data_IF_748499869186
#
_entry.id   IF_748499869186
#
_cell.length_a   1.000
_cell.length_b   1.000
_cell.length_c   1.000
_cell.angle_alpha   90.00
_cell.angle_beta   90.00
_cell.angle_gamma   90.00
#
_symmetry.space_group_name_H-M   'P 1'
#
loop_
_entity.id
_entity.type
_entity.pdbx_description
1 polymer ?
#
# COMPACT_ATOMS: atom_id res chain seq x y z
N UNK A 1 -16.60 6.40 27.21
CA UNK A 1 -15.64 6.31 25.87
C UNK A 1 -15.03 4.87 25.52
N UNK A 2 -15.73 4.27 24.22
CA UNK A 2 -15.05 2.79 24.40
C UNK A 2 -13.44 2.68 24.10
N UNK A 3 -12.70 1.97 25.00
CA UNK A 3 -11.69 1.54 24.76
C UNK A 3 -11.23 1.54 23.03
N UNK A 4 -9.21 2.07 23.11
CA UNK A 4 -9.38 1.66 21.32
C UNK A 4 -9.51 0.12 20.65
N UNK A 5 -9.08 -1.08 21.85
CA UNK A 5 -9.90 -2.25 21.35
C UNK A 5 -11.24 -2.31 20.77
N UNK A 6 -12.15 -2.12 21.62
CA UNK A 6 -13.47 -1.90 21.14
C UNK A 6 -13.90 -1.19 20.35
N UNK A 7 -13.11 -0.16 19.89
CA UNK A 7 -13.60 0.27 18.64
C UNK A 7 -13.27 -0.47 17.40
N UNK A 8 -12.42 -0.91 17.56
CA UNK A 8 -11.42 -1.73 16.44
C UNK A 8 -12.33 -2.91 16.24
N UNK A 9 -12.53 -3.61 17.40
CA UNK A 9 -13.43 -4.85 17.34
C UNK A 9 -14.89 -4.57 16.96
N UNK A 10 -15.10 -3.47 17.07
CA UNK A 10 -16.48 -2.50 16.38
C UNK A 10 -16.52 -2.64 14.82
N UNK A 11 -15.62 -2.02 14.62
CA UNK A 11 -15.28 -1.57 13.05
C UNK A 11 -14.73 -2.83 12.22
N UNK A 12 -13.82 -4.26 12.85
CA UNK A 12 -13.93 -4.86 12.37
C UNK A 12 -15.08 -5.71 12.20
N UNK A 13 -16.05 -5.74 12.82
CA UNK A 13 -17.54 -6.28 12.60
C UNK A 13 -18.61 -5.45 11.69
N UNK A 14 -18.15 -4.28 11.91
CA UNK A 14 -19.35 -3.59 10.61
C UNK A 14 -18.16 -3.44 9.57
N UNK A 15 -17.21 -3.73 9.31
CA UNK A 15 -16.09 -4.33 8.19
C UNK A 15 -16.61 -5.43 7.81
N UNK A 16 -16.89 -6.66 8.25
CA UNK A 16 -17.20 -8.04 7.85
C UNK A 16 -18.83 -8.12 7.61
N UNK A 17 -19.42 -7.02 8.32
CA UNK A 17 -21.05 -7.33 7.96
C UNK A 17 -21.34 -5.99 6.48
N UNK A 18 -20.60 -5.43 6.37
CA UNK A 18 -20.72 -4.31 5.46
C UNK A 18 -21.30 -5.20 3.51
N UNK A 19 -21.13 -6.39 3.77
CA UNK A 19 -21.51 -7.35 2.40
C UNK A 19 -23.32 -6.73 2.24
N UNK A 20 -24.26 -5.56 3.28
CA UNK A 20 -25.42 -5.37 3.01
C UNK A 20 -25.60 -3.79 3.10
N UNK A 21 -24.70 -3.32 2.62
CA UNK A 21 -24.60 -1.55 1.60
C UNK A 21 -25.73 -1.45 1.63
N UNK A 22 -26.19 -0.42 2.59
CA UNK A 22 -27.67 0.50 2.71
C UNK A 22 -27.69 1.13 0.96
N UNK A 23 -29.25 0.97 0.55
CA UNK A 23 -29.25 1.40 -0.76
C UNK A 23 -29.08 2.71 -1.01
N UNK A 24 -28.03 3.41 -1.80
CA UNK A 24 -27.83 4.62 -2.02
C UNK A 24 -28.20 4.81 -3.46
N UNK A 25 -28.56 6.75 -3.80
CA UNK A 25 -28.51 7.19 -5.14
C UNK A 25 -27.29 7.62 -5.02
N UNK A 26 -26.83 7.90 -6.70
CA UNK A 26 -25.66 8.83 -6.77
C UNK A 26 -26.17 9.87 -7.35
N UNK A 27 -25.32 10.92 -7.31
CA UNK A 27 -25.79 12.18 -7.30
C UNK A 27 -25.16 12.57 -9.43
N UNK A 28 -26.24 12.64 -10.69
CA UNK A 28 -25.73 13.53 -11.67
C UNK A 28 -25.32 15.14 -11.34
N UNK A 29 -23.97 14.94 -11.55
CA UNK A 29 -23.18 16.47 -11.55
C UNK A 29 -23.68 17.55 -12.92
N UNK A 30 -24.24 16.67 -13.75
CA UNK A 30 -24.14 17.40 -15.44
C UNK A 30 -26.05 17.92 -14.95
N UNK A 31 -26.57 17.77 -14.18
CA UNK A 31 -27.39 18.52 -13.87
C UNK A 31 -27.35 19.75 -13.14
N UNK A 32 -27.61 21.01 -13.52
CA UNK A 32 -27.42 22.09 -12.75
C UNK A 32 -28.20 21.84 -11.64
N UNK A 33 -29.66 21.59 -11.59
CA UNK A 33 -30.33 21.79 -10.78
C UNK A 33 -30.39 20.30 -10.10
N UNK A 34 -29.50 19.76 -9.68
CA UNK A 34 -29.13 18.48 -9.33
C UNK A 34 -29.54 18.25 -7.54
N UNK A 35 -29.93 17.70 -7.15
CA UNK A 35 -30.14 17.44 -5.61
C UNK A 35 -29.03 17.58 -4.68
N UNK A 36 -28.87 18.21 -3.80
CA UNK A 36 -27.87 17.82 -2.82
C UNK A 36 -27.45 16.72 -2.40
N UNK A 37 -25.57 16.57 -2.79
CA UNK A 37 -24.77 15.29 -1.82
C UNK A 37 -24.97 15.59 -0.26
N UNK A 38 -24.72 13.98 0.15
CA UNK A 38 -24.74 14.29 1.83
C UNK A 38 -23.37 14.97 2.30
N UNK A 39 -23.10 15.10 1.64
CA UNK A 39 -21.21 16.29 2.07
C UNK A 39 -21.71 17.44 2.21
N UNK A 40 -23.13 17.99 1.31
CA UNK A 40 -23.28 19.38 1.34
C UNK A 40 -24.48 19.53 2.36
N UNK A 41 -25.13 17.89 2.97
CA UNK A 41 -25.41 18.56 4.02
C UNK A 41 -25.69 17.93 5.66
N UNK A 42 -24.86 16.74 5.83
CA UNK A 42 -23.95 16.63 7.09
C UNK A 42 -23.33 15.06 6.77
N UNK A 43 -21.99 15.39 7.86
CA UNK A 43 -21.02 14.47 7.30
C UNK A 43 -20.56 13.62 8.78
N UNK A 44 -20.31 12.23 8.53
CA UNK A 44 -20.34 11.36 9.60
C UNK A 44 -18.70 11.56 10.33
N UNK A 45 -17.83 12.79 10.69
CA UNK A 45 -16.94 13.44 11.39
C UNK A 45 -16.24 12.75 12.67
N UNK A 46 -17.25 12.14 13.72
CA UNK A 46 -16.91 11.16 14.77
C UNK A 46 -16.22 10.31 14.61
N UNK A 47 -17.03 9.34 13.65
CA UNK A 47 -16.56 8.12 13.40
C UNK A 47 -15.36 7.86 12.46
N UNK A 48 -15.22 8.74 11.71
CA UNK A 48 -14.36 9.45 10.75
C UNK A 48 -13.11 9.62 10.52
N UNK A 49 -13.14 10.60 12.34
CA UNK A 49 -11.98 10.80 12.99
C UNK A 49 -11.54 9.80 13.87
N UNK A 50 -12.52 8.82 14.13
CA UNK A 50 -11.99 8.08 15.30
C UNK A 50 -11.03 6.56 14.26
N UNK A 51 -11.99 6.22 13.45
CA UNK A 51 -10.67 5.43 12.11
C UNK A 51 -9.67 6.40 12.24
N UNK A 52 -9.67 7.39 11.47
CA UNK A 52 -8.16 8.63 11.14
C UNK A 52 -7.37 8.26 11.90
N UNK A 53 -7.68 8.42 13.52
CA UNK A 53 -6.32 8.38 14.57
C UNK A 53 -5.98 6.81 14.68
N UNK A 54 -7.35 5.63 14.30
CA UNK A 54 -6.16 4.38 14.44
C UNK A 54 -5.35 4.29 13.23
N UNK A 55 -5.62 4.86 12.02
CA UNK A 55 -4.59 4.76 10.74
C UNK A 55 -3.72 5.02 11.15
N UNK A 56 -3.66 6.25 11.54
CA UNK A 56 -1.94 6.74 11.83
C UNK A 56 -1.16 6.87 10.79
N UNK A 57 -0.05 7.46 11.07
CA UNK A 57 1.31 7.53 9.86
C UNK A 57 1.84 6.58 9.17
N UNK A 58 1.74 5.20 9.52
CA UNK A 58 1.80 3.84 9.22
C UNK A 58 0.75 3.13 8.66
N UNK A 59 -0.30 3.72 8.56
CA UNK A 59 -1.63 2.82 8.56
C UNK A 59 -1.90 1.94 7.66
N UNK A 60 -1.18 1.88 6.32
CA UNK A 60 -1.61 1.05 4.82
C UNK A 60 0.33 0.91 4.37
N UNK A 61 0.58 -0.31 3.73
CA UNK A 61 1.66 -0.67 3.07
C UNK A 61 1.97 0.45 2.25
N UNK A 62 1.06 0.68 1.59
CA UNK A 62 1.02 1.32 0.05
C UNK A 62 1.36 2.64 0.05
N UNK A 63 1.86 3.80 1.58
CA UNK A 63 1.92 4.78 2.18
C UNK A 63 3.72 4.51 2.45
N UNK A 64 4.02 3.70 2.22
CA UNK A 64 5.40 3.48 2.89
C UNK A 64 6.34 3.05 1.29
N UNK A 65 5.93 3.53 0.43
CA UNK A 65 6.74 3.32 -0.75
C UNK A 65 7.10 4.28 -1.26
N UNK A 66 7.04 5.47 -0.60
CA UNK A 66 7.19 6.54 -0.94
C UNK A 66 6.58 7.97 0.35
N UNK A 67 7.87 8.06 1.23
CA UNK A 67 7.72 8.83 2.36
C UNK A 67 7.05 10.29 2.13
N UNK A 68 5.54 10.82 1.80
CA UNK A 68 5.39 11.68 1.14
C UNK A 68 4.41 12.63 3.12
N UNK A 69 5.09 13.67 3.15
CA UNK A 69 4.88 14.53 4.32
C UNK A 69 3.74 15.12 4.06
N UNK A 70 3.02 15.02 3.47
CA UNK A 70 1.48 15.81 3.34
C UNK A 70 0.69 14.53 2.87
N UNK A 71 0.75 13.65 3.02
CA UNK A 71 -0.14 12.64 2.88
C UNK A 71 -1.72 12.93 3.39
N UNK A 72 -3.02 12.74 3.16
CA UNK A 72 -3.85 12.82 4.10
C UNK A 72 -4.09 11.47 4.32
N UNK A 73 -5.01 11.26 4.91
CA UNK A 73 -5.57 10.10 5.75
C UNK A 73 -6.41 9.38 4.80
N UNK A 74 -6.61 7.99 4.41
CA UNK A 74 -6.97 7.87 3.62
C UNK A 74 -8.86 6.80 3.83
N UNK A 75 -8.76 7.06 5.42
CA UNK A 75 -10.53 7.00 5.83
C UNK A 75 -11.08 8.29 5.86
N UNK A 76 -10.56 9.47 5.69
CA UNK A 76 -11.11 10.82 5.05
C UNK A 76 -11.87 11.04 4.06
N UNK A 77 -10.65 10.53 3.37
CA UNK A 77 -10.77 11.04 2.03
C UNK A 77 -11.90 9.50 1.08
N UNK A 78 -11.77 9.07 1.59
CA UNK A 78 -12.87 7.14 1.34
C UNK A 78 -14.30 8.02 1.21
N UNK A 79 -14.13 8.88 3.07
CA UNK A 79 -15.70 9.05 3.72
C UNK A 79 -16.12 10.11 2.60
N UNK A 80 -15.43 11.05 2.29
CA UNK A 80 -15.47 12.63 1.82
C UNK A 80 -16.21 11.96 0.67
N UNK A 81 -15.26 11.09 -0.63
CA UNK A 81 -15.55 10.84 -1.55
C UNK A 81 -17.57 9.82 -1.92
N UNK A 82 -17.34 9.28 -0.98
CA UNK A 82 -18.97 8.61 -1.00
C UNK A 82 -19.88 9.66 -0.79
N UNK A 83 -19.49 10.82 0.63
CA UNK A 83 -20.32 11.32 0.70
C UNK A 83 -20.46 12.73 -0.61
N UNK A 84 -19.71 12.90 -1.11
CA UNK A 84 -19.64 14.17 -2.13
C UNK A 84 -20.26 13.10 -3.65
N UNK A 85 -20.65 12.24 -3.64
CA UNK A 85 -20.92 11.30 -4.82
C UNK A 85 -22.71 10.69 -4.83
N UNK A 86 -23.24 10.76 -2.98
CA UNK A 86 -24.27 10.23 -2.59
C UNK A 86 -25.52 11.34 -2.50
N UNK A 87 -26.25 11.04 -3.17
CA UNK A 87 -27.55 11.96 -2.95
C UNK A 87 -28.22 12.30 -1.65
N UNK A 88 -28.04 13.33 -0.74
CA UNK A 88 -28.73 13.60 0.09
C UNK A 88 -30.50 13.08 0.81
N UNK A 89 -30.06 11.85 1.17
CA UNK A 89 -31.73 11.19 2.09
C UNK A 89 -32.67 12.44 2.10
N UNK A 90 -33.98 12.61 2.04
CA UNK A 90 -35.16 13.62 2.37
C UNK A 90 -34.81 14.21 3.55
N UNK A 91 -34.62 13.04 4.87
CA UNK A 91 -34.31 13.80 5.85
C UNK A 91 -32.93 13.98 6.06
N UNK A 92 -32.34 15.26 6.19
CA UNK A 92 -30.88 15.53 6.39
C UNK A 92 -30.30 14.84 6.93
N UNK A 93 -30.78 14.72 8.74
CA UNK A 93 -30.02 14.06 9.82
C UNK A 93 -29.99 12.55 9.75
N UNK A 94 -30.17 11.50 8.49
CA UNK A 94 -29.88 10.38 8.49
C UNK A 94 -28.71 10.83 7.51
N UNK A 95 -28.02 11.50 6.62
CA UNK A 95 -27.23 11.63 5.84
C UNK A 95 -25.52 11.37 6.43
N UNK A 96 -25.32 11.54 7.47
CA UNK A 96 -24.10 11.23 7.86
C UNK A 96 -24.31 9.43 8.34
N UNK A 97 -25.20 9.19 8.78
CA UNK A 97 -25.80 7.84 8.73
C UNK A 97 -25.55 7.06 7.71
N UNK A 98 -25.64 7.42 6.18
CA UNK A 98 -26.22 6.58 5.22
C UNK A 98 -24.63 6.34 4.74
N UNK A 99 -24.29 7.63 4.78
CA UNK A 99 -22.46 7.86 4.52
C UNK A 99 -21.35 6.37 5.13
N UNK A 100 -21.74 6.53 6.65
CA UNK A 100 -20.81 5.54 7.57
C UNK A 100 -21.76 4.34 7.09
N UNK A 101 -22.84 3.95 7.35
CA UNK A 101 -23.37 2.81 6.86
C UNK A 101 -22.36 1.65 5.68
N UNK A 102 -22.01 2.74 4.41
CA UNK A 102 -21.54 2.85 3.31
C UNK A 102 -19.62 2.32 3.30
N UNK A 103 -19.29 2.97 4.30
CA UNK A 103 -18.21 2.91 4.35
C UNK A 103 -16.85 1.84 3.86
N UNK A 104 -17.48 0.83 4.39
CA UNK A 104 -16.73 -0.62 4.21
C UNK A 104 -17.39 -1.28 3.15
N UNK A 105 -18.41 -0.86 2.61
CA UNK A 105 -19.25 -1.40 1.44
C UNK A 105 -18.20 -1.60 0.42
N UNK A 106 -18.22 -2.73 -1.00
CA UNK A 106 -17.19 -2.78 -2.11
C UNK A 106 -18.20 -2.44 -2.77
N UNK A 107 -18.03 -1.15 -3.55
CA UNK A 107 -18.81 -0.38 -4.23
C UNK A 107 -17.78 -0.75 -5.69
N UNK A 108 -16.57 -1.26 -6.10
CA UNK A 108 -15.95 -1.51 -6.72
C UNK A 108 -16.87 -2.68 -7.25
N UNK A 109 -17.02 -3.76 -6.80
CA UNK A 109 -17.86 -4.57 -7.27
C UNK A 109 -19.82 -4.94 -7.51
N UNK A 110 -20.06 -3.71 -6.72
CA UNK A 110 -21.20 -3.25 -6.88
C UNK A 110 -21.32 -2.25 -8.47
N UNK A 111 -20.19 -1.53 -8.80
CA UNK A 111 -20.30 -0.76 -9.48
C UNK A 111 -20.72 0.42 -9.54
N UNK A 112 -21.07 0.97 -8.40
CA UNK A 112 -21.97 1.93 -7.60
C UNK A 112 -21.59 3.24 -8.50
N UNK A 113 -20.02 3.63 -8.49
CA UNK A 113 -19.69 4.83 -8.68
C UNK A 113 -18.74 4.59 -10.18
N UNK A 114 -19.10 3.36 -10.95
CA UNK A 114 -18.53 3.39 -12.37
C UNK A 114 -18.69 4.50 -12.96
N UNK A 115 -19.71 5.16 -13.07
CA UNK A 115 -19.89 6.52 -13.86
C UNK A 115 -19.09 7.49 -13.52
N UNK A 116 -19.01 7.92 -12.87
CA UNK A 116 -18.69 8.92 -11.92
C UNK A 116 -16.84 9.28 -12.42
N UNK A 117 -16.80 10.30 -12.82
CA UNK A 117 -15.30 11.04 -13.30
C UNK A 117 -14.58 11.82 -11.99
N UNK A 118 -13.57 11.77 -11.52
CA UNK A 118 -13.33 12.29 -10.34
C UNK A 118 -11.59 12.93 -10.78
N UNK A 119 -11.67 14.53 -10.83
CA UNK A 119 -10.20 15.06 -11.20
C UNK A 119 -9.49 15.59 -9.63
N UNK A 120 -8.33 15.31 -9.38
CA UNK A 120 -7.69 15.76 -8.34
C UNK A 120 -6.53 16.77 -8.87
N UNK A 121 -6.56 17.68 -9.12
CA UNK A 121 -5.42 18.56 -9.65
C UNK A 121 -4.49 18.86 -9.16
N UNK A 122 -4.56 18.66 -8.16
CA UNK A 122 -3.45 18.71 -6.53
C UNK A 122 -2.84 17.84 -6.14
N UNK A 123 -2.64 16.00 -6.55
CA UNK A 123 -3.06 14.77 -5.67
C UNK A 123 -1.96 14.65 -4.94
N UNK A 124 -0.77 14.93 -5.18
CA UNK A 124 0.08 15.07 -4.18
C UNK A 124 0.62 13.37 -4.03
N UNK A 125 0.44 13.00 -2.49
CA UNK A 125 0.95 10.98 -2.44
C UNK A 125 -0.50 10.57 -2.75
N UNK A 126 -1.15 11.28 -4.11
CA UNK A 126 -2.30 10.09 -4.59
C UNK A 126 -3.89 9.55 -3.78
N UNK A 127 -3.69 10.03 -2.36
CA UNK A 127 -4.50 9.45 -2.02
C UNK A 127 -6.27 9.16 -2.17
N UNK A 128 -6.79 11.01 -2.86
CA UNK A 128 -8.14 10.96 -3.24
C UNK A 128 -7.83 9.73 -5.03
N UNK A 129 -7.00 9.42 -5.62
CA UNK A 129 -6.92 8.75 -6.48
C UNK A 129 -6.97 7.48 -6.11
N UNK A 130 -6.38 6.79 -5.30
CA UNK A 130 -6.26 5.55 -4.53
C UNK A 130 -7.62 5.28 -3.93
N UNK A 131 -7.95 6.31 -3.14
CA UNK A 131 -9.36 5.70 -2.39
C UNK A 131 -10.83 5.96 -3.61
N UNK A 132 -10.53 6.34 -5.06
CA UNK A 132 -11.53 6.75 -5.52
C UNK A 132 -11.29 5.66 -6.33
N UNK A 133 -10.29 5.30 -6.87
CA UNK A 133 -10.22 3.88 -7.85
C UNK A 133 -10.69 2.46 -6.97
N UNK A 134 -10.42 2.85 -5.78
CA UNK A 134 -10.99 1.37 -4.58
C UNK A 134 -12.38 1.53 -4.44
N UNK A 135 -12.88 2.90 -4.82
CA UNK A 135 -14.37 2.94 -4.37
C UNK A 135 -15.29 2.49 -6.28
N UNK A 136 -14.21 2.07 -7.33
CA UNK A 136 -14.33 2.09 -8.54
C UNK A 136 -15.21 3.27 -9.33
N UNK A 137 -14.25 4.20 -8.82
CA UNK A 137 -14.54 5.99 -9.72
C UNK A 137 -13.63 5.83 -11.26
N UNK A 138 -13.91 6.51 -11.84
CA UNK A 138 -12.40 7.18 -13.00
C UNK A 138 -11.82 8.27 -12.55
N UNK A 139 -10.63 7.83 -11.91
CA UNK A 139 -9.24 8.90 -11.35
C UNK A 139 -8.74 9.67 -12.48
N UNK A 140 -8.75 11.07 -12.47
CA UNK A 140 -7.46 11.97 -12.94
C UNK A 140 -6.96 12.43 -12.08
N UNK A 141 -5.76 12.62 -12.42
CA UNK A 141 -4.55 12.93 -10.88
C UNK A 141 -3.49 13.96 -11.80
N UNK A 142 -3.33 15.27 -11.40
CA UNK A 142 -2.52 16.14 -11.95
C UNK A 142 -1.44 16.24 -10.40
N UNK A 143 -0.52 16.83 -10.70
CA UNK A 143 0.39 17.90 -9.45
C UNK A 143 1.83 18.25 -10.45
N UNK A 144 2.10 18.99 -10.04
CA UNK A 144 3.50 20.03 -10.41
C UNK A 144 4.47 19.36 -9.94
N UNK A 145 4.35 18.49 -9.30
CA UNK A 145 5.73 17.60 -8.64
C UNK A 145 6.30 16.45 -9.33
N UNK A 146 6.98 15.84 -10.43
CA UNK A 146 7.31 15.00 -11.06
C UNK A 146 7.30 13.50 -9.96
N UNK A 147 7.69 13.92 -9.29
CA UNK A 147 7.95 12.42 -8.00
C UNK A 147 6.59 11.81 -7.58
N UNK A 148 5.21 13.24 -7.54
CA UNK A 148 3.76 12.88 -7.06
C UNK A 148 3.21 11.64 -8.27
N UNK A 149 3.52 12.58 -9.67
CA UNK A 149 2.89 11.92 -10.29
C UNK A 149 3.44 10.21 -10.38
N UNK A 150 4.96 10.12 -10.45
CA UNK A 150 5.38 8.69 -10.18
C UNK A 150 5.44 7.44 -9.07
N UNK A 151 5.20 8.43 -8.08
CA UNK A 151 4.67 7.57 -6.71
C UNK A 151 3.01 7.81 -7.06
N UNK A 152 2.08 8.05 -7.35
CA UNK A 152 0.98 7.74 -7.58
C UNK A 152 0.53 6.50 -8.74
N UNK A 153 1.24 6.76 -9.52
CA UNK A 153 1.20 5.71 -10.71
C UNK A 153 1.78 4.73 -10.35
N UNK A 154 2.72 4.01 -9.82
CA UNK A 154 3.36 3.12 -9.33
C UNK A 154 1.96 2.58 -7.71
N UNK A 155 1.44 3.41 -7.34
CA UNK A 155 0.34 2.94 -6.41
C UNK A 155 -0.94 2.07 -7.09
N UNK A 156 -0.92 2.96 -8.20
CA UNK A 156 -2.30 2.04 -8.93
C UNK A 156 -1.77 1.11 -10.13
N UNK A 157 -0.44 0.80 -10.46
CA UNK A 157 -0.22 0.00 -11.50
C UNK A 157 -0.96 -1.26 -11.30
N UNK A 158 -1.13 -1.93 -12.05
CA UNK A 158 -1.64 -3.69 -12.11
C UNK A 158 -0.46 -4.53 -12.24
N UNK A 159 0.19 -4.81 -11.57
CA UNK A 159 1.50 -6.06 -11.41
C UNK A 159 1.29 -6.93 -11.39
N UNK A 160 1.39 -7.95 -12.12
CA UNK A 160 1.47 -9.55 -11.93
C UNK A 160 2.46 -9.68 -10.26
N UNK A 161 1.86 -10.46 -9.16
CA UNK A 161 2.34 -11.01 -8.03
C UNK A 161 3.65 -11.96 -8.55
N UNK A 162 3.36 -12.76 -9.42
CA UNK A 162 3.82 -14.17 -9.22
C UNK A 162 4.71 -13.59 -10.48
N UNK A 163 5.14 -12.75 -11.54
CA UNK A 163 5.99 -12.54 -12.40
C UNK A 163 6.77 -12.09 -11.25
N UNK A 164 6.18 -10.89 -10.85
CA UNK A 164 7.22 -9.90 -9.67
C UNK A 164 8.25 -10.83 -8.05
N UNK A 165 7.52 -11.75 -8.05
CA UNK A 165 8.25 -13.10 -7.24
C UNK A 165 8.91 -13.60 -8.21
N UNK A 166 8.61 -13.96 -9.31
CA UNK A 166 9.76 -14.90 -10.05
C UNK A 166 11.48 -14.12 -10.35
N UNK A 167 10.72 -12.79 -10.67
CA UNK A 167 12.00 -11.56 -10.83
C UNK A 167 13.04 -11.51 -9.58
N UNK A 168 11.87 -11.16 -8.70
CA UNK A 168 13.01 -11.51 -7.22
C UNK A 168 13.57 -12.24 -6.77
N UNK A 169 12.98 -13.68 -7.03
CA UNK A 169 13.84 -15.06 -6.96
C UNK A 169 14.93 -14.80 -7.85
N UNK A 170 15.21 -14.62 -9.07
CA UNK A 170 16.31 -14.80 -10.10
C UNK A 170 17.30 -13.57 -9.85
N UNK A 171 16.82 -12.38 -9.67
CA UNK A 171 17.59 -11.52 -8.96
C UNK A 171 18.35 -11.90 -7.90
N UNK A 172 17.49 -12.64 -6.52
CA UNK A 172 18.27 -12.79 -5.54
C UNK A 172 19.24 -14.12 -6.19
N UNK A 173 19.12 -15.00 -7.09
CA UNK A 173 19.99 -16.08 -7.05
C UNK A 173 21.08 -15.69 -7.84
N UNK A 174 21.14 -14.66 -8.67
CA UNK A 174 22.63 -13.65 -9.11
C UNK A 174 23.19 -13.35 -8.59
N UNK A 175 22.44 -12.24 -7.51
CA UNK A 175 23.16 -11.47 -6.67
C UNK A 175 23.78 -11.52 -5.25
N UNK A 176 22.72 -12.50 -4.60
CA UNK A 176 23.26 -13.14 -3.70
C UNK A 176 24.27 -13.30 -3.23
N UNK A 177 25.07 -14.57 -4.36
CA UNK A 177 26.51 -15.08 -4.73
C UNK A 177 27.87 -14.09 -4.16
N UNK A 178 27.24 -13.07 -4.89
CA UNK A 178 28.36 -12.00 -5.08
C UNK A 178 28.44 -10.82 -4.22
N UNK A 179 27.77 -10.57 -3.28
CA UNK A 179 27.59 -9.93 -1.97
C UNK A 179 27.70 -10.67 -0.87
N UNK A 180 26.94 -11.64 -0.78
CA UNK A 180 27.29 -12.96 0.57
C UNK A 180 29.02 -12.57 1.00
N UNK A 181 29.77 -12.70 0.49
CA UNK A 181 30.71 -12.92 0.88
C UNK A 181 31.86 -11.85 1.70
N UNK A 182 30.89 -10.46 1.64
CA UNK A 182 31.59 -9.11 2.31
C UNK A 182 30.50 -9.57 3.61
N UNK A 183 29.75 -10.34 4.03
CA UNK A 183 28.80 -10.33 5.46
C UNK A 183 28.85 -11.87 5.81
N UNK A 184 30.50 -12.94 5.74
CA UNK A 184 30.52 -13.62 6.12
C UNK A 184 31.95 -13.47 7.11
N UNK A 185 31.67 -14.30 8.10
CA UNK A 185 32.41 -14.28 9.35
C UNK A 185 32.69 -15.51 9.75
N UNK A 186 33.78 -15.49 10.89
CA UNK A 186 34.59 -16.24 11.14
C UNK A 186 33.56 -17.06 12.48
N UNK A 187 33.12 -18.05 12.72
CA UNK A 187 32.11 -18.36 14.16
C UNK A 187 32.57 -17.86 15.64
N UNK A 188 31.67 -17.89 16.05
CA UNK A 188 31.97 -17.52 17.72
C UNK A 188 33.49 -18.70 18.60
N UNK A 189 33.12 -19.38 17.94
CA UNK A 189 34.32 -20.13 18.60
C UNK A 189 36.34 -20.26 17.29
N UNK A 190 35.75 -19.37 16.44
CA UNK A 190 36.81 -19.16 15.39
C UNK A 190 36.49 -20.71 14.06
N UNK A 191 35.59 -20.63 13.67
CA UNK A 191 35.33 -22.00 12.78
C UNK A 191 35.43 -21.00 11.34
N UNK A 192 36.34 -21.25 10.66
CA UNK A 192 35.94 -21.28 8.81
C UNK A 192 35.24 -21.83 8.35
N UNK A 193 34.37 -21.15 7.83
CA UNK A 193 33.75 -22.09 6.37
C UNK A 193 35.12 -21.84 5.37
N UNK A 194 34.97 -22.66 4.20
CA UNK A 194 35.44 -23.07 2.81
C UNK A 194 34.17 -22.87 1.70
N UNK A 195 35.58 -22.30 1.01
CA UNK A 195 35.36 -22.38 -0.28
C UNK A 195 35.10 -23.05 -1.42
N UNK A 196 34.33 -23.08 -2.18
CA UNK A 196 34.70 -24.27 -3.32
C UNK A 196 34.48 -23.80 -4.58
N UNK A 197 35.19 -24.10 -5.35
CA UNK A 197 34.84 -23.86 -6.60
C UNK A 197 34.08 -24.62 -8.00
N UNK A 198 32.77 -24.41 -7.89
CA UNK A 198 31.99 -25.19 -8.64
C UNK A 198 32.15 -26.13 -9.70
N UNK A 199 32.64 -25.37 -11.16
CA UNK A 199 32.99 -26.33 -11.85
C UNK A 199 33.75 -27.30 -11.92
N UNK A 200 34.84 -27.07 -10.47
CA UNK A 200 35.93 -28.09 -10.58
C UNK A 200 35.93 -29.05 -9.51
N UNK A 201 35.09 -28.53 -8.65
CA UNK A 201 34.56 -29.48 -6.91
C UNK A 201 35.79 -28.96 -6.28
N UNK A 202 36.93 -28.44 -6.67
CA UNK A 202 38.18 -27.83 -6.14
C UNK A 202 37.92 -27.06 -4.56
N UNK A 203 38.14 -27.72 -3.36
CA UNK A 203 38.08 -26.55 -2.18
C UNK A 203 39.24 -25.81 -2.04
N UNK A 204 38.90 -24.54 -1.67
CA UNK A 204 40.12 -23.81 -1.87
C UNK A 204 41.14 -23.93 -0.41
N UNK A 205 41.79 -23.12 -0.35
CA UNK A 205 42.94 -22.87 0.96
C UNK A 205 41.95 -21.79 1.79
N UNK A 206 42.75 -22.10 3.08
CA UNK A 206 42.32 -20.80 4.30
C UNK A 206 42.52 -19.18 3.64
N UNK A 207 43.61 -19.26 2.65
CA UNK A 207 43.63 -18.18 2.40
C UNK A 207 43.44 -17.01 1.42
N UNK A 208 42.01 -18.27 0.52
CA UNK A 208 41.32 -17.77 -0.73
C UNK A 208 40.14 -16.96 0.09
N UNK A 209 41.05 -15.56 -0.86
CA UNK A 209 40.08 -14.22 -0.28
C UNK A 209 38.92 -14.15 -1.93
N UNK A 210 37.77 -14.26 -1.97
CA UNK A 210 36.97 -13.81 -2.98
C UNK A 210 36.63 -12.60 -3.25
N UNK A 211 36.91 -11.59 -2.78
CA UNK A 211 36.94 -10.28 -2.92
C UNK A 211 37.78 -10.15 -3.82
N UNK A 212 39.10 -10.79 -3.99
CA UNK A 212 40.06 -10.18 -5.01
C UNK A 212 39.78 -10.13 -6.14
N UNK A 213 38.52 -11.25 -6.78
CA UNK A 213 37.79 -11.78 -7.89
C UNK A 213 37.19 -10.75 -8.48
N UNK A 214 36.98 -11.28 -9.69
CA UNK A 214 35.91 -10.28 -10.31
C UNK A 214 34.52 -10.67 -10.70
N UNK A 215 33.87 -10.02 -10.52
CA UNK A 215 32.29 -10.26 -10.24
C UNK A 215 31.89 -11.40 -11.02
N UNK A 216 32.39 -11.13 -12.53
CA UNK A 216 32.36 -12.40 -13.05
C UNK A 216 32.30 -14.48 -12.85
N UNK A 217 33.54 -13.78 -12.44
CA UNK A 217 34.72 -15.28 -11.76
C UNK A 217 33.77 -15.48 -9.94
N UNK A 218 33.33 -14.74 -9.55
CA UNK A 218 33.21 -14.74 -7.90
C UNK A 218 32.13 -16.00 -7.98
N UNK A 219 30.62 -15.75 -8.46
CA UNK A 219 29.93 -16.64 -9.10
C UNK A 219 30.01 -18.21 -9.16
N UNK A 220 31.58 -18.25 -9.49
CA UNK A 220 31.75 -19.69 -9.35
C UNK A 220 32.21 -20.66 -8.14
N UNK A 221 32.07 -19.72 -7.28
CA UNK A 221 32.57 -19.77 -5.96
C UNK A 221 31.16 -20.31 -4.55
N UNK A 222 30.85 -21.46 -4.22
CA UNK A 222 30.30 -21.43 -3.05
C UNK A 222 31.34 -21.37 -1.86
N UNK A 223 30.30 -20.34 -0.74
CA UNK A 223 30.80 -20.71 0.68
C UNK A 223 30.24 -22.27 1.14
N UNK A 224 30.63 -22.57 2.12
CA UNK A 224 29.95 -23.61 3.24
C UNK A 224 30.65 -23.42 4.41
N UNK A 225 30.10 -23.11 5.99
CA UNK A 225 30.26 -22.55 6.85
C UNK A 225 29.42 -21.69 7.31
N UNK A 226 29.98 -21.57 9.02
CA UNK A 226 28.88 -20.70 9.47
C UNK A 226 28.84 -19.30 9.04
N UNK A 227 27.17 -18.84 8.99
CA UNK A 227 26.75 -17.49 8.37
C UNK A 227 26.40 -16.74 9.58
N UNK A 228 27.31 -16.15 9.76
CA UNK A 228 27.05 -14.85 10.88
C UNK A 228 26.72 -13.70 10.04
N UNK A 229 25.63 -12.94 10.15
CA UNK A 229 25.29 -11.74 9.28
C UNK A 229 25.29 -10.78 10.34
N UNK A 230 26.13 -9.54 10.01
CA UNK A 230 26.55 -8.45 10.78
C UNK A 230 25.76 -7.24 10.33
N UNK A 231 24.51 -7.01 11.32
CA UNK A 231 24.29 -5.42 10.69
C UNK A 231 24.81 -4.56 11.77
N UNK A 232 25.35 -3.80 10.99
CA UNK A 232 25.75 -2.49 11.98
C UNK A 232 24.54 -1.55 11.62
N UNK A 233 24.36 -0.90 13.22
CA UNK A 233 23.15 -0.28 13.08
C UNK A 233 24.22 1.17 13.30
#
# INVERSE_FOLDING_TARGET
>A
MATKKEFIAQEVARAVGAGKAVAMETVDFSDPNRPKTCLEVDFPILPVNQVAVIEGNAGKPIYQMSKWWARRRSSVFRSMLIAAATKAPEDPSHAAKLVWDNYYANHQKKGAFKHLKVADIFMGGGTTLVEGSRLGMQMSGNDLNPVAWFVVKQELADIDLHEVKRLLADIEAEVKPQIMPFYYCDGPNGEKGTWTHKPSGKVMGVDFDPLVLKSDERKNYVYEGPEIIYTFW
#
